data_IF_935932049345
#
_entry.id   IF_935932049345
#
_cell.length_a   1.000
_cell.length_b   1.000
_cell.length_c   1.000
_cell.angle_alpha   90.00
_cell.angle_beta   90.00
_cell.angle_gamma   90.00
#
_symmetry.space_group_name_H-M   'P 1'
#
loop_
_entity.id
_entity.type
_entity.pdbx_description
1 polymer ?
#
# COMPACT_ATOMS: atom_id res chain seq x y z
N UNK A 1 2.50 1.89 -53.61
CA UNK A 1 2.66 1.53 -51.88
C UNK A 1 2.74 2.55 -51.16
N UNK A 2 2.50 3.95 -51.26
CA UNK A 2 2.22 4.98 -50.42
C UNK A 2 1.15 5.08 -49.40
N UNK A 3 0.14 4.67 -49.90
CA UNK A 3 -1.86 5.11 -49.06
C UNK A 3 -1.50 3.88 -47.83
N UNK A 4 -1.06 2.50 -48.10
CA UNK A 4 -1.22 1.42 -47.38
C UNK A 4 -0.03 1.90 -45.98
N UNK A 5 1.14 2.60 -46.12
CA UNK A 5 1.66 2.87 -45.00
C UNK A 5 1.50 4.11 -44.34
N UNK A 6 0.39 4.93 -45.19
CA UNK A 6 0.28 6.29 -44.73
C UNK A 6 -0.96 5.45 -43.51
N UNK A 7 -2.18 5.03 -43.98
CA UNK A 7 -3.05 4.44 -43.43
C UNK A 7 -2.74 3.68 -41.82
N UNK A 8 -1.70 2.78 -42.20
CA UNK A 8 -0.85 1.99 -41.16
C UNK A 8 -0.65 3.04 -39.97
N UNK A 9 0.30 4.12 -40.33
CA UNK A 9 0.46 4.94 -39.30
C UNK A 9 -0.73 5.27 -38.52
N UNK A 10 -1.63 6.15 -39.18
CA UNK A 10 -2.72 6.75 -38.99
C UNK A 10 -3.16 6.00 -37.73
N UNK A 11 -3.92 4.18 -38.79
CA UNK A 11 -4.77 3.24 -37.34
C UNK A 11 -3.69 2.98 -36.02
N UNK A 12 -2.22 3.08 -36.59
CA UNK A 12 -1.71 2.73 -34.95
C UNK A 12 -1.45 4.20 -33.99
N UNK A 13 -1.58 5.82 -34.52
CA UNK A 13 -1.37 6.48 -33.41
C UNK A 13 -3.16 6.49 -33.29
N UNK A 14 -4.00 6.38 -33.79
CA UNK A 14 -5.37 6.46 -33.22
C UNK A 14 -5.59 5.08 -32.04
N UNK A 15 -4.99 3.91 -32.85
CA UNK A 15 -4.93 3.27 -31.72
C UNK A 15 -4.25 3.59 -30.33
N UNK A 16 -3.01 3.76 -30.11
CA UNK A 16 -2.54 4.27 -28.90
C UNK A 16 -3.12 5.14 -28.36
N UNK A 17 -3.36 6.09 -28.92
CA UNK A 17 -5.07 7.74 -28.87
C UNK A 17 -5.66 6.75 -27.98
N UNK A 18 -6.50 5.87 -28.06
CA UNK A 18 -7.42 5.23 -27.68
C UNK A 18 -7.17 4.28 -26.37
N UNK A 19 -5.75 3.91 -26.50
CA UNK A 19 -5.24 2.61 -25.40
C UNK A 19 -5.50 3.71 -24.15
N UNK A 20 -4.39 5.18 -24.28
CA UNK A 20 -4.50 5.99 -23.36
C UNK A 20 -5.47 6.60 -22.75
N UNK A 21 -6.82 6.94 -23.51
CA UNK A 21 -8.10 6.92 -23.03
C UNK A 21 -8.43 6.13 -22.41
N UNK A 22 -8.48 4.62 -22.94
CA UNK A 22 -8.88 3.54 -21.70
C UNK A 22 -8.23 3.53 -20.17
N UNK A 23 -6.78 3.68 -20.40
CA UNK A 23 -5.78 4.12 -19.13
C UNK A 23 -6.22 4.78 -18.16
N UNK A 24 -7.32 6.23 -18.84
CA UNK A 24 -7.55 7.14 -17.57
C UNK A 24 -8.62 6.56 -16.70
N UNK A 25 -9.47 5.90 -17.28
CA UNK A 25 -10.07 5.21 -16.39
C UNK A 25 -10.12 3.76 -15.43
N UNK A 26 -8.90 3.50 -15.22
CA UNK A 26 -8.44 2.51 -14.02
C UNK A 26 -9.17 3.71 -12.87
N UNK A 27 -9.87 2.76 -11.91
CA UNK A 27 -10.28 3.26 -10.89
C UNK A 27 -9.48 2.99 -9.92
N UNK A 28 -8.82 4.08 -9.98
CA UNK A 28 -7.68 3.95 -8.20
C UNK A 28 -8.61 3.76 -7.10
N UNK A 29 -8.43 2.70 -6.99
CA UNK A 29 -9.06 2.01 -5.50
C UNK A 29 -7.69 2.72 -4.31
N UNK A 30 -8.15 4.41 -4.02
CA UNK A 30 -7.50 4.25 -3.00
C UNK A 30 -7.80 3.37 -1.48
N UNK A 31 -6.51 3.25 -1.26
CA UNK A 31 -6.55 2.66 0.24
C UNK A 31 -6.94 3.35 1.14
N UNK A 32 -8.19 3.48 1.55
CA UNK A 32 -8.72 4.77 2.67
C UNK A 32 -7.51 4.59 4.09
N UNK A 33 -7.43 6.52 4.44
CA UNK A 33 -6.83 6.44 5.76
C UNK A 33 -6.89 5.72 6.74
N UNK A 34 -8.27 5.13 6.75
CA UNK A 34 -9.00 3.89 8.02
C UNK A 34 -7.87 2.91 7.97
N UNK A 35 -7.58 2.22 6.60
CA UNK A 35 -6.75 1.18 6.40
C UNK A 35 -5.25 1.22 7.17
N UNK A 36 -4.98 2.46 6.99
CA UNK A 36 -3.63 2.75 6.98
C UNK A 36 -3.54 3.31 8.91
N UNK A 37 -4.75 3.48 9.75
CA UNK A 37 -4.81 3.84 11.52
C UNK A 37 -4.38 2.63 11.73
N UNK A 38 -4.38 1.29 11.51
CA UNK A 38 -4.25 0.17 11.92
C UNK A 38 -2.41 -0.12 12.35
N UNK A 39 -1.99 0.28 11.14
CA UNK A 39 -0.28 -0.01 10.76
C UNK A 39 0.25 1.26 11.68
N UNK A 40 -0.34 2.76 12.11
CA UNK A 40 0.54 3.53 12.24
C UNK A 40 -0.25 3.89 13.40
N UNK A 41 0.71 3.65 14.56
CA UNK A 41 0.37 4.02 16.26
C UNK A 41 0.21 5.45 16.55
N UNK A 42 1.17 6.20 15.59
CA UNK A 42 1.14 7.87 15.88
C UNK A 42 0.51 8.46 14.88
N UNK A 43 -0.50 7.60 14.26
CA UNK A 43 -1.82 8.66 13.14
C UNK A 43 -2.56 9.29 14.17
N UNK A 44 -2.27 10.50 13.41
CA UNK A 44 -3.35 12.19 14.44
C UNK A 44 -2.90 11.95 15.67
N UNK A 45 -1.44 11.64 16.00
CA UNK A 45 -1.17 12.54 17.54
C UNK A 45 -0.90 13.98 17.41
N UNK A 46 -0.91 15.02 18.19
CA UNK A 46 0.04 16.26 18.04
C UNK A 46 1.05 16.36 18.89
N UNK A 47 2.03 17.01 18.11
CA UNK A 47 3.35 17.37 18.32
C UNK A 47 3.48 18.27 19.91
N UNK A 48 1.89 19.35 19.39
CA UNK A 48 1.68 20.26 20.48
C UNK A 48 0.92 19.83 22.30
N UNK A 49 0.77 18.45 21.93
CA UNK A 49 -0.10 17.80 22.67
C UNK A 49 0.39 16.37 22.91
N UNK A 50 1.51 15.98 23.19
CA UNK A 50 1.82 14.80 22.83
C UNK A 50 1.18 13.58 23.91
N UNK A 51 1.10 14.29 25.56
CA UNK A 51 0.40 13.55 26.32
C UNK A 51 -1.09 12.59 26.29
N UNK A 52 -1.67 13.88 25.10
CA UNK A 52 -3.02 12.97 24.74
C UNK A 52 -2.97 11.82 23.74
N UNK A 53 -1.70 11.71 22.86
CA UNK A 53 -0.94 10.39 22.41
C UNK A 53 -1.28 9.13 22.45
N UNK A 54 -1.90 8.52 22.88
CA UNK A 54 -2.31 7.01 23.44
C UNK A 54 -2.27 5.95 21.77
N UNK A 55 -0.66 5.49 22.17
CA UNK A 55 -0.18 4.73 21.44
C UNK A 55 -1.09 3.51 21.37
N UNK A 56 -1.81 2.63 20.62
CA UNK A 56 -2.62 1.30 20.58
C UNK A 56 -1.57 0.40 19.53
N UNK A 57 -1.79 -0.87 20.58
CA UNK A 57 -1.09 -1.87 20.19
C UNK A 57 -1.65 -2.31 18.37
N UNK A 58 -0.53 -1.97 17.73
CA UNK A 58 -1.03 -2.62 16.48
C UNK A 58 -1.09 -3.94 16.21
N UNK A 59 -0.04 -5.20 17.01
CA UNK A 59 -0.07 -6.35 16.86
C UNK A 59 -0.34 -7.33 18.32
N UNK A 60 -1.16 -7.73 18.56
CA UNK A 60 -1.55 -8.16 19.71
C UNK A 60 -0.93 -9.25 20.07
N UNK A 61 -0.06 -9.94 18.82
CA UNK A 61 1.38 -11.01 19.36
C UNK A 61 2.20 -10.61 20.15
N UNK A 62 2.38 -11.75 21.11
CA UNK A 62 3.49 -11.75 21.66
C UNK A 62 4.72 -12.57 21.04
N UNK A 63 5.77 -12.39 20.97
CA UNK A 63 6.59 -13.38 21.11
C UNK A 63 6.42 -14.34 22.16
N UNK A 64 6.86 -15.35 22.05
CA UNK A 64 6.85 -17.20 23.11
C UNK A 64 8.16 -15.99 23.94
N UNK A 65 9.40 -17.00 24.42
CA UNK A 65 10.13 -16.20 25.43
C UNK A 65 11.22 -15.34 24.86
N UNK A 66 11.13 -14.25 25.38
CA UNK A 66 12.22 -13.26 24.75
C UNK A 66 14.02 -13.50 25.27
N UNK A 67 14.76 -13.46 24.93
CA UNK A 67 16.18 -13.80 25.07
C UNK A 67 16.33 -13.26 26.22
N UNK A 68 15.84 -11.88 26.85
CA UNK A 68 15.83 -11.59 27.96
C UNK A 68 15.53 -12.38 29.59
N UNK A 69 14.22 -13.32 28.66
CA UNK A 69 13.53 -13.91 30.09
C UNK A 69 13.78 -15.11 30.24
N UNK A 70 15.37 -15.46 29.85
CA UNK A 70 16.39 -16.48 29.90
C UNK A 70 15.40 -17.87 29.81
N UNK A 71 14.70 -18.27 28.61
CA UNK A 71 13.49 -19.40 28.85
C UNK A 71 14.80 -20.36 28.74
N UNK A 72 14.59 -21.56 29.71
CA UNK A 72 15.23 -22.79 29.42
C UNK A 72 14.94 -23.54 28.60
N UNK A 73 15.80 -24.24 27.89
CA UNK A 73 16.00 -25.04 26.60
C UNK A 73 14.61 -26.62 26.83
N UNK A 74 13.00 -25.89 27.02
CA UNK A 74 12.34 -27.38 26.89
C UNK A 74 11.46 -27.27 25.31
N UNK A 75 12.48 -27.95 24.17
CA UNK A 75 12.03 -27.84 22.62
C UNK A 75 11.80 -29.34 23.48
N UNK A 76 10.61 -29.58 23.80
CA UNK A 76 9.78 -31.00 24.26
C UNK A 76 7.88 -30.64 23.64
N UNK A 77 7.99 -30.68 22.51
CA UNK A 77 6.29 -30.88 22.00
C UNK A 77 5.64 -30.13 21.13
#
# INVERSE_FOLDING_TARGET
MGMAKTIKVIFSLAFVVFLAFAATNIEARYISYFGLHKGDPEFGCSKLHPQFCKKVQANPYRRGCEASQRCRDNAQK
#
